data_IF_019256614523
#
_entry.id   IF_019256614523
#
_cell.length_a   1.000
_cell.length_b   1.000
_cell.length_c   1.000
_cell.angle_alpha   90.00
_cell.angle_beta   90.00
_cell.angle_gamma   90.00
#
_symmetry.space_group_name_H-M   'P 1'
#
loop_
_entity.id
_entity.type
_entity.pdbx_description
1 polymer ?
#
# COMPACT_ATOMS: atom_id res chain seq x y z
N UNK A 1 -25.49 13.03 6.95
CA UNK A 1 -24.18 13.14 6.14
C UNK A 1 -23.02 12.56 6.62
N UNK A 2 -22.96 11.71 7.00
CA UNK A 2 -21.73 10.39 7.20
C UNK A 2 -22.02 9.59 6.66
N UNK A 3 -23.00 8.76 6.80
CA UNK A 3 -23.68 7.99 5.81
C UNK A 3 -23.93 8.29 4.28
N UNK A 4 -23.89 9.23 3.65
CA UNK A 4 -23.91 9.21 2.29
C UNK A 4 -22.30 9.80 1.93
N UNK A 5 -21.56 10.40 2.85
CA UNK A 5 -20.45 10.92 2.24
C UNK A 5 -19.33 9.18 2.13
N UNK A 6 -19.85 8.47 3.18
CA UNK A 6 -19.16 6.67 3.32
C UNK A 6 -19.87 6.07 1.73
N UNK A 7 -21.09 5.86 1.57
CA UNK A 7 -21.00 5.28 0.43
C UNK A 7 -20.45 6.12 -0.90
N UNK A 8 -20.59 7.40 -1.07
CA UNK A 8 -20.06 7.96 -2.57
C UNK A 8 -18.17 7.34 -2.26
N UNK A 9 -17.39 7.24 -1.00
CA UNK A 9 -16.16 7.24 -0.98
C UNK A 9 -16.41 5.26 -1.34
N UNK A 10 -17.01 4.53 -0.62
CA UNK A 10 -16.89 3.50 -1.44
C UNK A 10 -17.49 3.36 -2.95
N UNK A 11 -18.32 3.66 -3.57
CA UNK A 11 -18.36 3.81 -4.87
C UNK A 11 -17.06 4.12 -5.23
N UNK A 12 -16.45 5.19 -5.12
CA UNK A 12 -15.07 5.72 -5.70
C UNK A 12 -14.23 5.05 -5.59
N UNK A 13 -14.15 4.13 -4.60
CA UNK A 13 -13.52 2.32 -4.30
C UNK A 13 -13.43 1.41 -5.36
N UNK A 14 -14.83 1.33 -5.76
CA UNK A 14 -15.20 -0.05 -6.33
C UNK A 14 -15.07 0.19 -7.63
N UNK A 15 -15.00 1.78 -8.15
CA UNK A 15 -15.00 2.07 -10.15
C UNK A 15 -13.26 1.98 -9.45
N UNK A 16 -12.90 2.39 -9.37
CA UNK A 16 -11.46 2.50 -9.24
C UNK A 16 -11.03 0.97 -9.08
N UNK A 17 -10.93 0.02 -8.05
CA UNK A 17 -11.09 -1.43 -8.24
C UNK A 17 -11.35 -2.12 -9.62
N UNK A 18 -12.51 -1.96 -9.85
CA UNK A 18 -13.14 -2.61 -11.61
C UNK A 18 -12.16 -1.53 -12.37
N UNK A 19 -11.55 -0.37 -12.57
CA UNK A 19 -11.01 -0.11 -13.60
C UNK A 19 -9.74 -0.70 -13.88
N UNK A 20 -9.13 -0.71 -12.68
CA UNK A 20 -7.41 -1.47 -12.51
C UNK A 20 -7.87 -2.98 -12.91
N UNK A 21 -8.82 -3.87 -12.25
CA UNK A 21 -8.89 -5.51 -12.89
C UNK A 21 -9.28 -5.12 -14.40
N UNK A 22 -9.73 -4.37 -15.25
CA UNK A 22 -10.29 -3.77 -16.26
C UNK A 22 -9.10 -3.93 -17.30
N UNK A 23 -8.30 -3.12 -16.69
CA UNK A 23 -7.00 -2.62 -17.42
C UNK A 23 -5.95 -3.97 -17.26
N UNK A 24 -5.96 -4.93 -15.85
CA UNK A 24 -5.02 -6.06 -16.35
C UNK A 24 -5.39 -6.98 -17.41
N UNK A 25 -7.00 -7.16 -17.47
CA UNK A 25 -6.98 -7.82 -17.98
C UNK A 25 -6.63 -7.72 -19.52
N UNK A 26 -6.74 -6.55 -19.83
CA UNK A 26 -6.45 -5.78 -21.39
C UNK A 26 -4.89 -6.09 -21.22
N UNK A 27 -4.14 -6.40 -20.29
CA UNK A 27 -2.87 -6.52 -20.21
C UNK A 27 -2.47 -7.87 -20.26
N UNK A 28 -3.10 -8.57 -19.48
CA UNK A 28 -3.32 -10.08 -19.64
C UNK A 28 -3.32 -10.59 -20.82
N UNK A 29 -3.98 -10.48 -22.24
CA UNK A 29 -4.56 -10.86 -23.12
C UNK A 29 -3.40 -10.48 -24.24
N UNK A 30 -2.13 -9.79 -23.50
CA UNK A 30 -1.05 -9.56 -24.58
C UNK A 30 0.32 -10.35 -23.86
N UNK A 31 -0.08 -11.37 -24.27
CA UNK A 31 0.86 -12.07 -23.53
C UNK A 31 2.15 -11.80 -24.39
N UNK A 32 3.30 -11.56 -23.38
CA UNK A 32 4.74 -11.10 -24.27
C UNK A 32 5.84 -11.98 -23.89
N UNK A 33 5.82 -12.94 -22.84
CA UNK A 33 6.84 -13.62 -22.42
C UNK A 33 6.70 -14.86 -22.08
N UNK A 34 7.94 -15.72 -22.62
CA UNK A 34 7.46 -17.17 -22.28
C UNK A 34 8.27 -17.49 -20.72
N UNK A 35 7.33 -18.44 -20.22
CA UNK A 35 8.15 -18.68 -18.75
C UNK A 35 9.44 -18.82 -18.68
N UNK A 36 10.14 -19.36 -19.64
CA UNK A 36 11.68 -19.35 -19.59
C UNK A 36 12.47 -17.76 -19.99
N UNK A 37 11.83 -17.05 -20.42
CA UNK A 37 12.47 -15.73 -20.47
C UNK A 37 12.45 -14.89 -19.41
N UNK A 38 11.39 -15.32 -18.64
CA UNK A 38 10.59 -14.92 -17.56
C UNK A 38 11.69 -14.89 -16.22
N UNK A 39 12.22 -16.22 -15.94
CA UNK A 39 12.46 -17.03 -14.89
C UNK A 39 14.26 -16.63 -15.51
N UNK A 40 14.82 -16.06 -16.53
CA UNK A 40 16.27 -15.95 -16.88
C UNK A 40 16.45 -14.69 -16.42
N UNK A 41 15.57 -13.53 -16.45
CA UNK A 41 15.34 -12.42 -15.90
C UNK A 41 15.11 -12.25 -14.27
N UNK A 42 14.34 -13.33 -13.56
CA UNK A 42 14.64 -13.44 -12.09
C UNK A 42 15.74 -13.61 -11.83
N UNK A 43 16.07 -14.88 -12.74
CA UNK A 43 18.07 -15.20 -12.13
C UNK A 43 18.42 -14.18 -12.24
N UNK A 44 18.72 -13.16 -13.50
CA UNK A 44 19.67 -12.17 -13.94
C UNK A 44 19.27 -11.25 -12.28
N UNK A 45 18.64 -11.31 -12.11
CA UNK A 45 18.35 -10.10 -10.83
C UNK A 45 18.46 -10.73 -9.28
N UNK A 46 17.83 -11.76 -9.32
CA UNK A 46 18.69 -12.39 -7.80
C UNK A 46 20.34 -12.44 -7.94
N UNK A 47 20.97 -12.86 -9.20
CA UNK A 47 22.52 -12.97 -9.10
C UNK A 47 22.88 -11.27 -8.86
N UNK A 48 22.36 -10.33 -9.57
CA UNK A 48 22.62 -8.94 -8.73
C UNK A 48 22.05 -8.02 -7.29
N UNK A 49 21.37 -8.99 -6.71
CA UNK A 49 21.19 -8.95 -5.60
C UNK A 49 20.97 -10.36 -4.62
N UNK A 50 22.50 -10.36 -4.34
CA UNK A 50 22.90 -11.80 -3.36
C UNK A 50 22.13 -12.11 -2.50
N UNK A 51 21.18 -11.43 -1.79
CA UNK A 51 20.66 -11.41 -0.74
C UNK A 51 18.78 -11.48 -1.25
N UNK A 52 18.43 -11.61 -2.13
CA UNK A 52 17.22 -11.67 -2.71
C UNK A 52 16.52 -12.82 -3.08
N UNK A 53 15.75 -13.43 -2.43
CA UNK A 53 15.07 -14.63 -2.60
C UNK A 53 14.01 -14.34 -3.75
N UNK A 54 13.57 -15.68 -4.40
CA UNK A 54 12.62 -15.55 -5.23
C UNK A 54 11.40 -16.52 -4.66
N UNK A 55 10.23 -16.76 -4.41
CA UNK A 55 9.63 -17.91 -3.52
C UNK A 55 8.11 -17.95 -4.46
N UNK A 56 7.67 -18.98 -4.64
CA UNK A 56 6.11 -19.55 -5.51
C UNK A 56 5.00 -19.11 -4.46
N UNK A 57 4.20 -18.29 -4.75
CA UNK A 57 3.34 -17.95 -4.30
C UNK A 57 2.10 -17.91 -5.17
N UNK A 58 0.29 -17.56 -4.49
CA UNK A 58 -0.48 -17.33 -4.78
C UNK A 58 -0.77 -16.16 -5.05
N UNK A 59 -0.07 -14.92 -4.90
CA UNK A 59 -0.07 -13.27 -4.93
C UNK A 59 1.72 -13.10 -5.57
N UNK A 60 1.50 -11.58 -6.42
CA UNK A 60 2.80 -10.93 -5.79
C UNK A 60 2.79 -10.04 -4.90
N UNK A 61 4.25 -9.98 -4.17
CA UNK A 61 4.57 -9.47 -2.84
C UNK A 61 5.90 -9.47 -2.39
N UNK A 62 6.58 -8.44 -1.53
CA UNK A 62 7.70 -8.50 -1.54
C UNK A 62 7.46 -8.76 0.19
N UNK A 63 8.12 -9.68 0.94
CA UNK A 63 8.10 -10.01 2.28
C UNK A 63 10.14 -9.40 2.69
N UNK A 64 10.11 -8.42 3.36
CA UNK A 64 11.18 -7.60 3.94
C UNK A 64 11.39 -8.61 5.17
N UNK A 65 11.05 -9.26 5.66
CA UNK A 65 11.75 -10.29 7.02
C UNK A 65 12.47 -11.25 6.03
N UNK A 66 11.85 -12.02 5.34
CA UNK A 66 12.56 -13.25 4.29
C UNK A 66 13.64 -12.75 3.28
N UNK A 67 13.41 -11.44 3.01
CA UNK A 67 14.29 -10.87 1.99
C UNK A 67 13.43 -11.61 0.52
N UNK A 68 12.32 -12.07 0.42
CA UNK A 68 11.54 -12.57 -0.41
C UNK A 68 10.52 -12.29 -1.39
N UNK A 69 10.82 -11.72 -2.79
CA UNK A 69 10.02 -11.43 -3.68
C UNK A 69 8.75 -12.40 -3.83
N UNK A 70 7.94 -12.85 -3.47
CA UNK A 70 6.60 -13.87 -4.15
C UNK A 70 6.10 -13.48 -5.80
N UNK A 71 6.32 -14.55 -6.37
CA UNK A 71 5.49 -14.90 -7.51
C UNK A 71 4.67 -15.88 -7.96
N UNK A 72 3.87 -15.43 -8.96
CA UNK A 72 2.50 -16.58 -9.44
C UNK A 72 2.96 -17.34 -10.01
N UNK A 73 3.41 -18.32 -10.37
CA UNK A 73 3.78 -19.72 -11.20
C UNK A 73 2.25 -19.53 -12.32
N UNK A 74 2.74 -19.13 -13.57
CA UNK A 74 2.49 -19.46 -14.69
C UNK A 74 3.21 -19.86 -16.34
N UNK A 75 1.92 -20.66 -16.95
CA UNK A 75 2.53 -21.04 -18.06
C UNK A 75 2.72 -19.65 -19.15
N UNK A 76 2.44 -18.44 -19.06
CA UNK A 76 2.88 -17.71 -19.84
C UNK A 76 2.44 -16.19 -19.18
N UNK A 77 3.62 -14.68 -19.58
CA UNK A 77 3.34 -14.03 -18.22
C UNK A 77 3.48 -12.68 -19.03
N UNK A 78 2.56 -12.31 -18.72
CA UNK A 78 1.80 -10.88 -19.26
C UNK A 78 3.18 -9.41 -18.73
N UNK A 79 2.77 -8.31 -19.21
CA UNK A 79 3.18 -7.21 -19.36
C UNK A 79 3.06 -6.87 -17.84
N UNK A 80 1.87 -7.04 -17.12
CA UNK A 80 1.49 -6.90 -15.82
C UNK A 80 2.20 -7.72 -15.07
N UNK A 81 2.40 -8.77 -15.78
CA UNK A 81 2.97 -9.59 -14.24
C UNK A 81 4.45 -9.39 -14.24
N UNK A 82 5.30 -9.15 -15.26
CA UNK A 82 6.46 -8.21 -15.28
C UNK A 82 6.79 -6.98 -14.56
N UNK A 83 5.78 -6.48 -14.66
CA UNK A 83 5.32 -5.07 -13.86
C UNK A 83 5.76 -5.62 -12.15
N UNK A 84 4.64 -6.64 -11.95
CA UNK A 84 4.33 -6.46 -10.65
C UNK A 84 5.68 -6.98 -9.87
N UNK A 85 6.40 -7.82 -10.82
CA UNK A 85 8.02 -8.42 -9.91
C UNK A 85 8.73 -6.75 -9.77
N UNK A 86 9.03 -6.66 -10.98
CA UNK A 86 9.90 -5.27 -10.68
C UNK A 86 8.94 -3.98 -9.66
N UNK A 87 7.95 -3.67 -10.06
CA UNK A 87 7.59 -3.38 -8.66
C UNK A 87 7.72 -3.70 -7.26
N UNK A 88 7.86 -4.71 -6.91
CA UNK A 88 8.37 -5.55 -5.57
C UNK A 88 9.90 -5.67 -5.39
N UNK A 89 10.58 -5.57 -6.72
CA UNK A 89 12.26 -5.53 -6.33
C UNK A 89 12.31 -3.59 -6.00
N UNK A 90 11.36 -2.79 -6.92
CA UNK A 90 11.61 -1.31 -6.03
C UNK A 90 11.32 -1.41 -4.42
N UNK A 91 10.16 -2.29 -4.04
CA UNK A 91 10.44 -2.21 -2.76
C UNK A 91 11.51 -2.45 -2.21
N UNK A 92 11.86 -3.69 -2.40
CA UNK A 92 13.47 -4.26 -1.53
C UNK A 92 14.21 -3.01 -1.59
N UNK A 93 14.53 -2.51 -2.78
CA UNK A 93 15.66 -1.65 -3.38
C UNK A 93 15.14 0.01 -2.53
N UNK A 94 14.28 0.41 -2.19
CA UNK A 94 14.01 1.43 -1.44
C UNK A 94 14.20 0.80 0.25
N UNK A 95 14.29 -0.48 0.70
CA UNK A 95 14.08 -0.92 1.83
C UNK A 95 15.52 -0.82 2.29
N UNK A 96 17.03 -1.74 1.27
CA UNK A 96 17.96 -1.39 1.38
C UNK A 96 18.67 0.23 1.08
N UNK A 97 18.24 0.93 0.78
CA UNK A 97 18.75 2.57 0.40
C UNK A 97 18.53 3.14 2.08
N UNK A 98 17.33 3.09 2.14
CA UNK A 98 16.84 4.14 4.03
C UNK A 98 15.38 4.05 4.50
N UNK A 99 14.84 3.51 4.43
CA UNK A 99 13.45 4.01 4.60
C UNK A 99 12.63 3.06 5.85
N UNK A 100 13.21 1.99 6.01
CA UNK A 100 12.81 0.88 6.90
C UNK A 100 12.64 1.45 8.53
N UNK A 101 14.04 1.76 8.66
CA UNK A 101 14.61 1.85 10.57
C UNK A 101 13.39 3.23 10.91
N UNK A 102 13.60 4.51 10.15
CA UNK A 102 12.48 5.25 10.47
C UNK A 102 10.77 4.97 10.00
N UNK A 103 10.49 4.31 9.43
CA UNK A 103 9.47 3.38 8.99
C UNK A 103 8.51 2.75 10.34
N UNK A 104 9.63 1.75 10.18
CA UNK A 104 8.93 1.24 11.28
C UNK A 104 9.33 1.43 12.83
N UNK A 105 10.52 2.16 13.23
CA UNK A 105 10.41 2.82 14.46
C UNK A 105 9.42 3.81 14.64
N UNK A 106 8.89 4.76 13.84
CA UNK A 106 7.66 6.02 13.83
C UNK A 106 6.24 5.04 13.65
N UNK A 107 5.89 3.95 12.75
CA UNK A 107 5.13 3.31 12.84
C UNK A 107 4.78 2.18 14.43
N UNK A 108 5.84 1.89 14.47
CA UNK A 108 5.41 0.43 15.99
C UNK A 108 5.97 0.95 17.30
N UNK A 109 6.18 2.30 17.45
CA UNK A 109 6.38 2.87 18.80
C UNK A 109 5.52 3.79 19.24
N UNK A 110 4.89 4.58 17.31
CA UNK A 110 3.45 5.12 17.26
C UNK A 110 2.40 4.13 17.70
N UNK A 111 2.02 3.21 17.37
CA UNK A 111 0.75 2.31 17.07
C UNK A 111 0.81 1.56 18.72
N UNK A 112 2.39 1.24 19.08
CA UNK A 112 2.35 0.66 20.66
C UNK A 112 2.37 1.78 21.84
N UNK A 113 2.40 2.64 21.44
CA UNK A 113 2.43 3.77 22.99
C UNK A 113 1.16 4.76 22.44
N UNK A 114 0.67 4.85 21.74
CA UNK A 114 -0.54 5.12 21.29
C UNK A 114 -1.99 4.58 21.14
N UNK A 115 -2.15 3.10 20.56
CA UNK A 115 -3.11 2.22 21.15
C UNK A 115 -3.53 1.76 22.12
N UNK A 116 -2.57 0.92 23.01
CA UNK A 116 -3.23 0.52 24.36
C UNK A 116 -3.24 1.21 25.48
N UNK A 117 -2.64 2.14 26.21
CA UNK A 117 -2.62 3.16 27.09
C UNK A 117 -3.79 4.31 26.83
N UNK A 118 -4.14 4.47 25.71
CA UNK A 118 -4.76 5.45 25.26
C UNK A 118 -6.75 4.58 25.15
N UNK A 119 -6.53 3.64 24.21
CA UNK A 119 -7.66 2.89 23.96
C UNK A 119 -8.49 2.23 25.74
N UNK A 120 -7.37 1.95 26.50
CA UNK A 120 -7.67 1.56 27.70
C UNK A 120 -8.21 2.76 28.90
N UNK A 121 -7.20 3.95 28.71
CA UNK A 121 -7.21 5.15 29.70
C UNK A 121 -8.87 5.89 29.16
N UNK A 122 -9.11 5.84 28.01
CA UNK A 122 -10.27 5.93 27.23
C UNK A 122 -11.32 6.13 27.61
N UNK A 123 -11.40 4.30 27.50
CA UNK A 123 -12.48 3.77 28.15
C UNK A 123 -12.78 3.65 30.07
N UNK A 124 -11.77 3.74 30.49
CA UNK A 124 -11.59 3.70 31.95
C UNK A 124 -12.26 5.52 32.71
N UNK A 125 -11.47 6.36 31.64
CA UNK A 125 -11.70 8.13 31.94
C UNK A 125 -13.50 8.44 31.48
N UNK A 126 -13.46 7.41 30.43
CA UNK A 126 -14.79 8.01 29.78
C UNK A 126 -16.17 7.68 31.21
N UNK A 127 -15.96 7.02 31.80
CA UNK A 127 -16.71 6.40 32.91
C UNK A 127 -16.94 7.82 34.00
N UNK A 128 -16.03 8.55 33.84
CA UNK A 128 -15.71 9.72 34.87
C UNK A 128 -16.21 10.75 34.57
N UNK A 129 -16.44 11.23 32.81
CA UNK A 129 -17.67 12.11 33.19
C UNK A 129 -16.73 13.81 32.95
N UNK A 130 -15.68 14.39 33.36
CA UNK A 130 -15.09 15.25 33.70
C UNK A 130 -14.72 16.10 32.00
N UNK A 131 -15.11 17.67 32.31
CA UNK A 131 -14.43 17.77 30.86
C UNK A 131 -13.12 17.85 30.20
N UNK A 132 -11.72 17.90 31.26
CA UNK A 132 -10.88 17.27 31.27
C UNK A 132 -10.95 15.80 30.02
N UNK A 133 -11.93 15.20 30.06
CA UNK A 133 -11.24 13.73 29.20
C UNK A 133 -11.87 14.69 28.27
N UNK A 134 -12.78 14.99 27.52
CA UNK A 134 -13.11 15.63 25.86
C UNK A 134 -11.91 16.50 25.75
N UNK A 135 -11.07 17.21 26.20
CA UNK A 135 -9.96 17.85 25.79
C UNK A 135 -8.92 16.91 25.46
N UNK A 136 -8.58 15.64 26.54
CA UNK A 136 -7.25 14.78 26.14
C UNK A 136 -7.69 14.26 25.09
N UNK A 137 -8.89 13.43 24.48
CA UNK A 137 -9.89 12.78 24.16
C UNK A 137 -9.45 13.39 22.60
N UNK A 138 -10.05 14.76 22.43
CA UNK A 138 -9.69 15.74 21.17
C UNK A 138 -8.26 15.59 20.77
N UNK A 139 -6.86 15.76 22.01
CA UNK A 139 -5.53 15.77 21.58
C UNK A 139 -4.93 14.45 20.56
N UNK A 140 -5.86 13.59 21.58
CA UNK A 140 -5.33 11.98 21.06
C UNK A 140 -5.88 11.54 19.97
N UNK A 141 -7.05 12.20 19.29
CA UNK A 141 -7.63 12.38 17.97
C UNK A 141 -6.86 13.03 17.11
N UNK A 142 -6.24 14.35 17.42
CA UNK A 142 -5.39 15.00 16.63
C UNK A 142 -4.14 14.49 16.36
N UNK A 143 -3.44 13.83 17.60
CA UNK A 143 -2.30 12.85 17.34
C UNK A 143 -2.72 11.57 16.60
N UNK A 144 -3.73 11.01 16.27
CA UNK A 144 -3.96 9.93 15.70
C UNK A 144 -3.92 10.23 13.84
N UNK A 145 -4.73 11.52 14.00
CA UNK A 145 -4.71 11.90 12.38
C UNK A 145 -3.87 12.50 11.71
N UNK A 146 -2.50 13.15 12.97
CA UNK A 146 -1.28 13.26 12.17
C UNK A 146 -0.87 12.21 12.05
N UNK A 147 -0.68 11.42 12.16
CA UNK A 147 0.08 10.04 12.25
C UNK A 147 -0.44 9.12 11.31
N UNK A 148 -1.78 9.47 11.19
CA UNK A 148 -2.47 8.30 9.81
C UNK A 148 -2.20 9.53 8.91
N UNK A 149 -1.45 10.73 8.65
CA UNK A 149 -1.09 11.73 7.58
C UNK A 149 0.18 11.18 7.28
N UNK A 150 0.72 11.41 8.23
CA UNK A 150 2.12 10.59 7.84
C UNK A 150 2.55 9.50 7.32
N UNK A 151 1.92 8.48 7.98
CA UNK A 151 1.72 7.26 7.17
C UNK A 151 1.31 7.07 5.76
N UNK A 152 0.16 7.86 5.56
CA UNK A 152 -0.20 7.79 3.96
C UNK A 152 0.62 8.50 3.34
N UNK A 153 1.77 9.84 3.53
CA UNK A 153 2.99 10.24 2.86
C UNK A 153 3.57 9.24 2.21
N UNK A 154 4.15 8.56 3.76
CA UNK A 154 4.92 7.56 3.44
C UNK A 154 4.58 6.33 2.50
N UNK A 155 3.79 5.90 2.53
CA UNK A 155 2.79 5.00 1.27
C UNK A 155 2.88 6.06 0.12
N UNK A 156 2.33 6.83 -0.05
CA UNK A 156 3.05 7.48 -1.34
C UNK A 156 3.75 7.52 -2.07
N UNK A 157 4.68 7.81 -1.41
CA UNK A 157 5.96 7.82 -1.40
C UNK A 157 7.17 6.27 -2.05
N UNK A 158 6.70 5.32 -1.28
CA UNK A 158 7.14 4.17 -1.01
C UNK A 158 6.62 3.38 -2.76
N UNK A 159 5.03 3.58 -2.51
CA UNK A 159 4.46 3.08 -3.72
C UNK A 159 4.94 3.57 -5.39
N UNK A 160 5.15 4.95 -4.83
CA UNK A 160 5.57 6.17 -5.91
C UNK A 160 7.07 5.80 -6.19
N UNK A 161 7.72 5.50 -5.63
CA UNK A 161 9.71 5.07 -5.73
C UNK A 161 9.37 3.72 -6.79
N UNK A 162 8.73 2.50 -6.53
CA UNK A 162 8.94 1.09 -6.43
C UNK A 162 7.67 1.30 -7.87
N UNK A 163 6.70 2.18 -8.42
CA UNK A 163 6.40 2.06 -9.59
C UNK A 163 7.41 2.82 -10.62
N UNK A 164 7.68 3.77 -10.10
CA UNK A 164 9.11 4.62 -11.02
C UNK A 164 9.93 3.42 -11.68
N UNK A 165 10.59 2.56 -10.23
CA UNK A 165 11.29 1.80 -10.52
C UNK A 165 11.40 0.70 -11.51
N UNK A 166 9.69 0.25 -11.74
CA UNK A 166 9.78 -0.72 -12.25
C UNK A 166 9.16 -0.08 -13.60
N UNK A 167 8.66 0.95 -14.29
CA UNK A 167 8.20 1.40 -15.39
C UNK A 167 9.65 1.80 -16.03
N UNK A 168 10.34 2.36 -15.39
CA UNK A 168 11.81 2.60 -15.61
C UNK A 168 12.67 1.37 -16.20
N UNK A 169 12.36 0.29 -15.65
CA UNK A 169 13.02 -1.04 -16.42
C UNK A 169 12.04 -1.66 -16.99
N UNK A 170 10.69 -1.19 -17.66
CA UNK A 170 10.03 -2.20 -18.29
C UNK A 170 9.62 -0.80 -19.53
N UNK A 171 10.12 0.22 -19.63
CA UNK A 171 10.21 1.24 -20.99
C UNK A 171 11.25 0.59 -22.08
N UNK A 172 12.16 0.02 -21.89
CA UNK A 172 13.00 -0.83 -22.82
C UNK A 172 12.65 -1.63 -23.54
N UNK A 173 10.99 -2.27 -22.95
CA UNK A 173 10.95 -3.55 -23.65
C UNK A 173 9.45 -3.65 -23.64
N UNK A 174 9.10 -2.87 -23.63
CA UNK A 174 7.23 -2.31 -23.71
C UNK A 174 7.02 -1.60 -24.81
N UNK A 175 6.55 -1.25 -25.77
CA UNK A 175 5.53 -0.64 -26.40
C UNK A 175 4.84 0.70 -25.57
N UNK A 176 4.80 1.81 -26.24
CA UNK A 176 4.41 2.86 -25.37
C UNK A 176 2.83 2.79 -24.57
N UNK A 177 2.21 1.79 -25.69
CA UNK A 177 0.53 1.95 -25.23
C UNK A 177 0.67 1.10 -24.24
N UNK A 178 1.28 0.06 -23.91
CA UNK A 178 1.68 -1.18 -22.68
C UNK A 178 1.69 -0.27 -21.75
N UNK A 179 2.81 0.73 -21.53
CA UNK A 179 3.28 1.26 -20.70
C UNK A 179 2.18 2.69 -20.44
N UNK A 180 1.69 3.05 -21.04
CA UNK A 180 0.80 3.85 -20.79
C UNK A 180 -0.09 3.26 -20.27
N UNK A 181 -0.47 2.03 -20.23
CA UNK A 181 -1.49 1.38 -19.39
C UNK A 181 -0.82 1.13 -17.34
N UNK A 182 0.40 0.66 -17.77
CA UNK A 182 1.09 0.56 -16.62
C UNK A 182 1.37 1.67 -15.63
N UNK A 183 1.49 3.00 -16.02
CA UNK A 183 1.27 4.39 -15.76
C UNK A 183 0.13 4.16 -15.11
N UNK A 184 -1.10 3.97 -15.88
CA UNK A 184 -2.51 4.33 -15.39
C UNK A 184 -2.59 3.19 -14.41
N UNK A 185 -2.34 1.82 -14.49
CA UNK A 185 -2.65 0.99 -13.24
C UNK A 185 -1.89 1.20 -12.02
N UNK A 186 -0.41 1.76 -12.23
CA UNK A 186 0.37 2.75 -10.85
C UNK A 186 -0.23 3.33 -10.46
N UNK A 187 -0.73 4.46 -10.91
CA UNK A 187 -1.18 5.61 -10.66
C UNK A 187 -2.84 5.36 -9.79
N UNK A 188 -3.57 4.14 -10.31
CA UNK A 188 -4.77 4.22 -9.40
C UNK A 188 -4.62 3.07 -8.34
N UNK A 189 -3.39 2.27 -8.34
CA UNK A 189 -3.10 1.44 -7.10
C UNK A 189 -3.11 2.74 -6.29
N UNK A 190 -2.31 3.50 -6.31
CA UNK A 190 -1.64 4.50 -5.46
C UNK A 190 -2.94 5.04 -4.49
N UNK A 191 -3.78 5.46 -5.54
CA UNK A 191 -5.24 6.54 -5.25
C UNK A 191 -5.89 5.31 -4.63
N UNK A 192 -6.09 4.17 -4.82
CA UNK A 192 -6.88 2.67 -4.30
C UNK A 192 -6.55 2.65 -2.67
N UNK A 193 -4.92 2.67 -2.40
CA UNK A 193 -4.27 2.69 -0.83
C UNK A 193 -4.99 4.18 -0.28
N UNK A 194 -4.88 5.03 -0.66
CA UNK A 194 -5.39 6.88 -0.70
C UNK A 194 -6.93 6.36 -0.08
N UNK A 195 -7.52 6.00 -0.63
CA UNK A 195 -9.24 5.80 -0.51
C UNK A 195 -9.45 5.24 0.49
N UNK A 196 -8.61 3.84 0.23
CA UNK A 196 -8.83 2.59 1.58
C UNK A 196 -8.86 3.47 3.07
N UNK A 197 -7.65 3.92 2.82
CA UNK A 197 -6.77 5.18 3.90
C UNK A 197 -8.16 5.70 4.69
N UNK A 198 -8.47 6.81 3.41
CA UNK A 198 -9.73 7.64 3.93
C UNK A 198 -10.95 6.69 4.63
N UNK A 199 -11.13 6.05 4.33
CA UNK A 199 -12.46 4.94 4.92
C UNK A 199 -12.09 4.47 6.24
N UNK A 200 -10.94 4.13 6.56
CA UNK A 200 -10.37 4.11 8.04
C UNK A 200 -10.46 5.55 9.20
N UNK A 201 -10.16 6.08 8.65
CA UNK A 201 -10.04 7.67 8.81
C UNK A 201 -11.16 8.26 9.61
N UNK A 202 -12.42 8.02 8.49
CA UNK A 202 -14.06 8.54 8.30
C UNK A 202 -14.49 7.52 10.07
N UNK A 203 -13.70 6.37 9.84
CA UNK A 203 -14.15 5.61 11.13
C UNK A 203 -14.24 6.07 12.25
N UNK A 204 -12.48 6.20 12.28
CA UNK A 204 -12.22 6.96 13.49
C UNK A 204 -12.70 8.29 14.00
N UNK A 205 -12.87 9.40 12.89
CA UNK A 205 -13.54 10.61 12.93
C UNK A 205 -14.64 10.24 13.61
N UNK A 206 -15.73 9.79 13.52
CA UNK A 206 -17.43 9.32 13.81
C UNK A 206 -17.21 8.93 15.05
N UNK A 207 -16.25 7.59 15.21
CA UNK A 207 -16.30 7.73 17.08
C UNK A 207 -16.15 8.43 17.56
N UNK A 208 -15.08 9.48 17.52
CA UNK A 208 -14.57 10.72 17.98
C UNK A 208 -16.13 11.59 18.34
N UNK A 209 -16.64 11.90 17.05
CA UNK A 209 -18.07 12.41 17.15
C UNK A 209 -18.66 12.10 18.15
N UNK A 210 -19.10 10.54 18.33
CA UNK A 210 -20.20 10.01 19.22
C UNK A 210 -19.78 9.74 20.54
N UNK A 211 -18.38 10.02 21.02
CA UNK A 211 -17.79 10.43 22.16
C UNK A 211 -17.92 11.98 22.58
N UNK A 212 -18.21 12.46 21.97
CA UNK A 212 -17.91 14.32 21.94
C UNK A 212 -19.40 14.68 22.19
N UNK A 213 -20.67 13.83 21.72
CA UNK A 213 -21.73 14.38 21.43
C UNK A 213 -22.60 13.70 22.64
N UNK A 214 -22.12 12.87 23.74
CA UNK A 214 -22.80 12.43 25.03
C UNK A 214 -22.25 13.70 25.94
#
# INVERSE_FOLDING_TARGET
>A
MILWSNILIFTVYYVIVFTIKKIQIQLKKKSKYSNQDFLIKLKEIANDNKYLNFERAKYYGYDPRKITIFYIKKEEYSAYDTFAIYHELGHYLDDLKSKRILFNMSVTCINRLLAIPIYFGISILALAGTQLFVKISYIIFLLEILLFLHRMYFIVKYEKSASKYAIMRLSDYLDEISLKYIRRVSCLSIVSQIIFSAIWLMIIVFMQIIINYK
#
